data_IF_152427473738
#
_entry.id   IF_152427473738
#
_cell.length_a   1.000
_cell.length_b   1.000
_cell.length_c   1.000
_cell.angle_alpha   90.00
_cell.angle_beta   90.00
_cell.angle_gamma   90.00
#
_symmetry.space_group_name_H-M   'P 1'
#
loop_
_entity.id
_entity.type
_entity.pdbx_description
1 polymer ?
#
# COMPACT_ATOMS: atom_id res chain seq x y z
N UNK A 1 4.10 2.98 -17.19
CA UNK A 1 5.64 3.60 -16.80
C UNK A 1 5.54 2.41 -15.45
N UNK A 2 6.97 1.72 -15.38
CA UNK A 2 7.38 0.89 -13.90
C UNK A 2 7.65 2.83 -13.02
N UNK A 3 7.00 2.86 -11.84
CA UNK A 3 7.75 3.10 -10.32
C UNK A 3 9.16 3.37 -10.73
N UNK A 4 10.00 4.76 -10.16
CA UNK A 4 11.42 4.58 -9.79
C UNK A 4 11.20 6.20 -8.88
N UNK A 5 11.98 4.98 -7.74
CA UNK A 5 11.75 5.96 -6.23
C UNK A 5 13.06 6.91 -6.74
N UNK A 6 12.58 8.30 -5.55
CA UNK A 6 13.59 9.69 -5.75
C UNK A 6 14.83 8.90 -5.31
N UNK A 7 15.90 9.77 -5.69
CA UNK A 7 17.33 9.31 -5.17
C UNK A 7 17.52 10.86 -4.27
N UNK A 8 16.58 11.69 -4.05
CA UNK A 8 16.81 12.68 -3.74
C UNK A 8 15.99 13.42 -2.68
N UNK A 9 16.26 14.13 -1.38
CA UNK A 9 15.31 14.83 -0.56
C UNK A 9 15.09 16.05 -0.71
N UNK A 10 13.96 16.90 -0.43
CA UNK A 10 12.70 16.46 -0.47
C UNK A 10 12.41 15.85 -1.59
N UNK A 11 11.31 14.35 -1.37
CA UNK A 11 10.88 13.68 -2.88
C UNK A 11 9.83 14.30 -3.34
N UNK A 12 10.40 15.12 -4.92
CA UNK A 12 9.40 16.16 -5.59
C UNK A 12 7.71 15.62 -5.88
N UNK A 13 7.81 14.42 -5.58
CA UNK A 13 6.42 14.03 -5.43
C UNK A 13 5.44 14.27 -4.19
N UNK A 14 5.94 15.50 -3.24
CA UNK A 14 5.47 15.73 -1.99
C UNK A 14 5.30 17.22 -2.54
N UNK A 15 4.36 17.78 -2.67
CA UNK A 15 4.43 19.18 -2.62
C UNK A 15 3.37 20.08 -0.91
N UNK A 16 4.11 20.46 -0.51
CA UNK A 16 3.25 21.48 0.24
C UNK A 16 3.02 22.49 0.07
N UNK A 17 1.79 22.49 0.01
CA UNK A 17 0.83 24.00 0.08
C UNK A 17 0.80 24.82 1.46
N UNK A 18 0.74 24.24 2.23
CA UNK A 18 0.46 25.18 3.76
C UNK A 18 1.99 24.67 4.88
N UNK A 19 2.95 25.78 5.36
CA UNK A 19 3.94 25.60 6.09
C UNK A 19 3.53 24.47 7.64
N UNK A 20 2.51 24.68 7.82
CA UNK A 20 2.15 23.99 9.07
C UNK A 20 2.18 22.50 8.89
N UNK A 21 2.31 21.90 7.24
CA UNK A 21 2.39 20.93 7.19
C UNK A 21 3.92 19.84 7.49
N UNK A 22 4.65 21.17 7.51
CA UNK A 22 6.05 20.27 6.97
C UNK A 22 6.39 19.80 9.16
N UNK A 23 5.62 20.30 10.18
CA UNK A 23 5.99 19.28 11.61
C UNK A 23 4.93 18.54 11.46
N UNK A 24 3.95 17.96 10.40
CA UNK A 24 3.94 16.48 10.73
C UNK A 24 4.53 15.16 9.50
N UNK A 25 5.58 15.97 9.10
CA UNK A 25 6.15 15.25 7.99
C UNK A 25 7.40 14.85 8.49
N UNK A 26 8.54 13.67 7.90
CA UNK A 26 9.52 13.48 8.28
C UNK A 26 10.18 14.04 6.86
N UNK A 27 11.10 15.02 6.74
CA UNK A 27 11.83 15.87 5.94
C UNK A 27 12.16 14.76 4.95
N UNK A 28 13.00 13.33 5.21
CA UNK A 28 13.74 12.42 4.88
C UNK A 28 12.68 11.45 4.31
N UNK A 29 11.46 11.26 4.25
CA UNK A 29 10.14 10.61 3.65
C UNK A 29 10.52 10.75 2.30
N UNK A 30 10.14 9.53 1.51
CA UNK A 30 9.74 9.73 0.49
C UNK A 30 8.32 8.97 -0.39
N UNK A 31 7.86 9.02 -1.36
CA UNK A 31 6.99 7.69 -1.88
C UNK A 31 7.71 6.19 -1.42
N UNK A 32 6.68 5.51 -1.64
CA UNK A 32 7.11 4.14 -2.09
C UNK A 32 5.32 3.34 -2.75
N UNK A 33 6.15 2.84 -3.94
CA UNK A 33 5.00 1.80 -4.19
C UNK A 33 5.15 0.48 -4.03
N UNK A 34 4.53 -0.17 -2.65
CA UNK A 34 4.32 -1.50 -2.72
C UNK A 34 3.30 -2.08 -3.40
N UNK A 35 3.12 -2.03 -3.99
CA UNK A 35 2.17 -2.78 -5.20
C UNK A 35 1.60 -2.41 -6.65
N UNK A 36 1.59 -3.14 -7.65
CA UNK A 36 0.75 -2.76 -9.20
C UNK A 36 -0.03 -3.85 -9.60
N UNK A 37 -0.58 -3.35 -10.75
CA UNK A 37 -1.71 -4.64 -10.91
C UNK A 37 -3.26 -4.75 -10.38
N UNK A 38 -3.57 -3.48 -9.98
CA UNK A 38 -4.69 -3.52 -9.07
C UNK A 38 -5.50 -2.53 -10.36
N UNK A 39 -6.73 -2.82 -10.31
CA UNK A 39 -7.79 -2.11 -11.43
C UNK A 39 -8.13 -1.06 -10.70
N UNK A 40 -8.65 -1.06 -9.70
CA UNK A 40 -8.94 0.37 -8.63
C UNK A 40 -8.28 -0.15 -7.07
N UNK A 41 -7.65 0.05 -6.32
CA UNK A 41 -7.21 0.09 -4.89
C UNK A 41 -7.34 0.97 -3.93
N UNK A 42 -8.15 0.57 -2.84
CA UNK A 42 -9.50 1.40 -2.09
C UNK A 42 -9.24 0.51 -0.86
N UNK A 43 -9.79 1.31 0.30
CA UNK A 43 -10.02 0.72 1.74
C UNK A 43 -8.41 0.59 2.20
N UNK A 44 -7.70 1.06 2.43
CA UNK A 44 -6.64 0.59 3.01
C UNK A 44 -6.89 0.72 4.58
N UNK A 45 -6.22 -0.35 5.30
CA UNK A 45 -6.50 -0.70 6.52
C UNK A 45 -5.74 -1.23 7.19
N UNK A 46 -4.95 -0.76 8.17
CA UNK A 46 -3.53 -1.45 8.79
C UNK A 46 -4.22 -2.75 9.78
N UNK A 47 -3.22 -3.38 10.39
CA UNK A 47 -4.06 -4.74 11.36
C UNK A 47 -2.35 -5.13 12.04
N UNK A 48 -2.59 -3.90 12.96
CA UNK A 48 -1.02 -3.86 13.98
C UNK A 48 -0.90 -5.49 14.24
N UNK A 49 -1.27 -6.04 14.87
CA UNK A 49 -1.58 -7.69 15.54
C UNK A 49 -0.99 -8.70 14.60
N UNK A 50 -1.20 -8.29 13.14
CA UNK A 50 -1.19 -8.96 11.94
C UNK A 50 0.27 -8.12 11.49
N UNK A 51 0.73 -6.97 11.62
CA UNK A 51 1.95 -6.31 10.95
C UNK A 51 1.49 -5.96 9.28
N UNK A 52 0.28 -5.87 9.30
CA UNK A 52 -0.08 -6.09 7.76
C UNK A 52 -1.54 -4.94 7.26
N UNK A 53 -1.12 -4.26 6.36
CA UNK A 53 -1.78 -3.64 5.39
C UNK A 53 -3.14 -4.35 4.09
N UNK A 54 -4.18 -4.03 4.49
CA UNK A 54 -5.27 -4.48 3.75
C UNK A 54 -5.72 -3.49 2.94
N UNK A 55 -6.05 -4.16 1.24
CA UNK A 55 -7.12 -2.97 0.57
C UNK A 55 -7.78 -3.62 0.34
N UNK A 56 -8.21 -3.17 -0.51
CA UNK A 56 -9.95 -3.98 -1.86
C UNK A 56 -8.81 -3.81 -3.12
N UNK A 57 -9.18 -4.48 -3.86
CA UNK A 57 -8.87 -3.84 -5.57
C UNK A 57 -10.53 -4.27 -5.86
N UNK A 58 -11.24 -3.67 -6.16
CA UNK A 58 -12.70 -4.09 -6.27
C UNK A 58 -12.94 -4.76 -7.65
N UNK A 59 -12.95 -4.40 -8.67
CA UNK A 59 -13.06 -4.99 -9.97
C UNK A 59 -12.46 -6.00 -10.36
N UNK A 60 -11.82 -6.66 -9.56
CA UNK A 60 -11.33 -7.92 -9.29
C UNK A 60 -11.46 -8.78 -8.42
N UNK A 61 -12.11 -8.14 -7.56
CA UNK A 61 -12.92 -9.23 -6.02
C UNK A 61 -12.12 -9.48 -5.38
N UNK A 62 -11.41 -9.22 -5.10
CA UNK A 62 -10.13 -9.54 -4.14
C UNK A 62 -9.73 -8.54 -3.51
N UNK A 63 -9.18 -8.90 -2.15
CA UNK A 63 -8.59 -8.41 -0.88
C UNK A 63 -7.02 -8.56 -0.76
N UNK A 64 -5.95 -7.64 -1.11
CA UNK A 64 -4.56 -7.93 -1.22
C UNK A 64 -4.34 -7.84 -0.11
N UNK A 65 -3.21 -8.38 1.07
CA UNK A 65 -2.33 -7.69 1.61
C UNK A 65 -0.69 -7.26 1.77
N UNK A 66 -0.36 -6.31 2.01
CA UNK A 66 1.00 -6.04 2.03
C UNK A 66 1.62 -6.76 3.71
N UNK A 67 2.32 -7.88 3.61
CA UNK A 67 3.05 -7.92 4.47
C UNK A 67 4.19 -6.93 4.82
N UNK A 68 4.23 -6.82 6.43
CA UNK A 68 5.68 -5.41 6.78
C UNK A 68 7.01 -6.21 6.95
N UNK A 69 6.42 -7.65 7.35
CA UNK A 69 7.48 -8.15 7.69
C UNK A 69 8.48 -8.87 6.66
N UNK A 70 7.62 -9.40 5.70
CA UNK A 70 8.59 -9.88 4.01
C UNK A 70 8.58 -8.71 2.82
N UNK A 71 7.97 -7.54 3.30
CA UNK A 71 7.86 -6.26 2.37
C UNK A 71 7.18 -6.92 0.83
N UNK A 72 6.38 -7.76 1.29
CA UNK A 72 5.72 -8.24 -0.17
C UNK A 72 3.82 -8.38 -0.15
N UNK A 73 3.37 -8.27 -1.33
CA UNK A 73 1.82 -8.41 -1.41
C UNK A 73 1.27 -9.49 -1.58
N UNK A 74 0.31 -10.19 -1.12
CA UNK A 74 -0.89 -11.44 -1.42
C UNK A 74 -1.66 -11.23 -1.33
N UNK A 75 -2.54 -12.44 -1.86
CA UNK A 75 -4.04 -12.18 -1.86
C UNK A 75 -4.69 -12.79 -0.54
N UNK A 76 -5.11 -11.80 0.05
CA UNK A 76 -5.89 -12.01 1.99
C UNK A 76 -7.38 -12.63 0.95
N UNK A 77 -8.37 -12.66 0.50
CA UNK A 77 -9.14 -12.79 0.63
C UNK A 77 -9.65 -13.01 -1.41
N UNK A 78 -10.26 -14.09 -1.97
CA UNK A 78 -10.60 -13.67 -3.29
C UNK A 78 -12.11 -14.63 -3.34
N UNK A 79 -12.91 -14.35 -4.58
CA UNK A 79 -13.89 -15.57 -4.18
C UNK A 79 -14.07 -16.67 -5.25
N UNK A 80 -12.70 -17.26 -4.91
CA UNK A 80 -12.27 -19.00 -5.65
C UNK A 80 -12.25 -19.65 -4.49
N UNK A 81 -11.45 -19.08 -3.10
CA UNK A 81 -11.58 -20.45 -2.01
C UNK A 81 -12.82 -20.82 -1.46
N UNK A 82 -13.32 -21.82 -2.22
CA UNK A 82 -14.22 -22.48 -1.84
C UNK A 82 -13.30 -23.13 -0.12
N UNK A 83 -14.14 -23.58 0.78
CA UNK A 83 -13.59 -24.22 1.89
C UNK A 83 -13.24 -25.60 1.81
N UNK A 84 -12.22 -26.19 1.17
CA UNK A 84 -11.75 -27.80 0.90
C UNK A 84 -11.82 -28.16 2.33
N UNK A 85 -13.69 -28.76 2.78
CA UNK A 85 -13.71 -29.54 3.25
C UNK A 85 -12.94 -30.54 4.19
N UNK A 86 -11.55 -31.11 4.72
CA UNK A 86 -11.11 -32.31 5.50
C UNK A 86 -12.20 -33.30 5.66
#
# INVERSE_FOLDING_TARGET
MSYTPSLRYPDPCIEVLDEAFHALRLYSASVEQLHTGCRWAEGPVWFGDMRCLLWSDIPNNRILRWDDALGAVSVFRDRRTTPTAT
#
